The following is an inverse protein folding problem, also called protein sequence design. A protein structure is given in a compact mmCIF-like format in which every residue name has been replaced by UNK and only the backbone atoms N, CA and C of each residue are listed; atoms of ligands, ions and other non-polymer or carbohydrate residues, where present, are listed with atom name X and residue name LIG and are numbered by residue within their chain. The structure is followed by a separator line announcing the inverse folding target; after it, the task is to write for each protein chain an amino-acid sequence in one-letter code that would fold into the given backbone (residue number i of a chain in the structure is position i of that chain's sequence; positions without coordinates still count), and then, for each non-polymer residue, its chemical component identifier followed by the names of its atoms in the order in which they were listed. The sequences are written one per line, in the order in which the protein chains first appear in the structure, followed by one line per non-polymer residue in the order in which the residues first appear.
data_IF_361448969417
#
_entry.id   IF_361448969417
#
_cell.length_a   1.000
_cell.length_b   1.000
_cell.length_c   1.000
_cell.angle_alpha   90.00
_cell.angle_beta   90.00
_cell.angle_gamma   90.00
#
_symmetry.space_group_name_H-M   'P 1'
#
loop_
_entity.id
_entity.type
_entity.pdbx_description
1 polymer ?
#
# COMPACT_ATOMS: atom_id res chain seq x y z
N UNK A 1 -5.66 0.61 17.74
CA UNK A 1 -5.28 -0.15 17.34
C UNK A 1 -5.16 -0.96 16.06
N UNK A 2 -3.95 -1.23 15.15
CA UNK A 2 -3.59 -0.79 13.66
C UNK A 2 -3.62 -2.41 13.38
N UNK A 3 -3.55 -2.92 12.75
CA UNK A 3 -3.37 -4.53 12.35
C UNK A 3 -2.26 -4.79 10.94
N UNK A 4 -0.90 -4.82 10.53
CA UNK A 4 -0.54 -5.40 9.60
C UNK A 4 -0.88 -6.87 9.07
N UNK A 5 -1.13 -6.91 7.59
CA UNK A 5 -1.60 -7.95 6.86
C UNK A 5 -0.62 -8.30 5.98
N UNK A 6 0.19 -9.29 6.07
CA UNK A 6 1.44 -9.56 4.97
C UNK A 6 0.50 -10.39 3.84
N UNK A 7 0.95 -10.68 3.09
CA UNK A 7 0.80 -11.18 1.35
C UNK A 7 0.75 -12.70 1.93
N UNK A 8 1.99 -13.34 3.02
CA UNK A 8 1.77 -14.64 3.25
C UNK A 8 1.12 -14.84 4.73
N UNK A 9 0.55 -13.93 5.11
CA UNK A 9 -0.57 -14.12 6.04
C UNK A 9 -1.74 -15.30 5.41
N UNK A 10 -1.96 -16.08 5.93
CA UNK A 10 -2.86 -17.56 6.04
C UNK A 10 -4.16 -16.38 6.00
N UNK A 11 -4.90 -16.46 4.89
CA UNK A 11 -6.33 -16.09 4.69
C UNK A 11 -7.24 -17.24 5.26
N UNK A 12 -7.65 -16.68 6.77
CA UNK A 12 -8.64 -17.53 7.71
C UNK A 12 -10.19 -16.38 7.60
N UNK A 13 -10.99 -16.75 7.26
CA UNK A 13 -12.17 -15.92 7.04
C UNK A 13 -12.99 -15.44 8.69
N UNK A 14 -12.86 -16.82 9.58
CA UNK A 14 -13.23 -16.04 10.96
C UNK A 14 -12.34 -14.99 11.52
N UNK A 15 -10.83 -14.94 11.20
CA UNK A 15 -10.18 -14.21 11.69
C UNK A 15 -10.39 -12.85 11.11
N UNK A 16 -10.23 -13.32 9.75
CA UNK A 16 -10.43 -11.69 8.94
C UNK A 16 -12.02 -10.83 9.48
N UNK A 17 -13.05 -11.68 9.50
CA UNK A 17 -14.54 -11.11 10.20
C UNK A 17 -13.92 -9.94 11.28
N UNK A 18 -13.10 -10.45 12.78
CA UNK A 18 -12.62 -9.70 13.36
C UNK A 18 -11.65 -8.83 13.02
N UNK A 19 -10.83 -8.58 12.43
CA UNK A 19 -9.56 -7.76 12.10
C UNK A 19 -9.95 -6.67 10.99
N UNK A 20 -11.26 -6.99 10.00
CA UNK A 20 -11.56 -5.68 8.94
C UNK A 20 -12.24 -5.15 9.68
N UNK A 21 -12.56 -5.12 11.04
CA UNK A 21 -13.18 -3.88 12.19
C UNK A 21 -12.47 -2.91 12.39
N UNK A 22 -11.05 -3.07 12.37
CA UNK A 22 -9.84 -2.24 12.71
C UNK A 22 -9.53 -1.33 11.76
N UNK A 23 -8.50 -0.60 11.76
CA UNK A 23 -7.57 0.09 10.91
C UNK A 23 -6.28 -0.98 10.47
N UNK A 24 -6.07 -1.37 8.62
CA UNK A 24 -5.58 -2.26 8.17
C UNK A 24 -4.21 -1.94 7.87
N UNK A 25 -2.71 -2.53 8.00
CA UNK A 25 -2.07 -2.18 6.53
C UNK A 25 -1.75 -3.46 6.17
N UNK A 26 -1.74 -3.35 5.00
CA UNK A 26 -2.01 -4.30 3.85
C UNK A 26 -0.63 -4.47 3.27
N UNK A 27 0.00 -5.07 3.30
CA UNK A 27 1.36 -5.29 2.58
C UNK A 27 1.53 -6.81 1.64
N UNK A 28 1.57 -5.68 0.00
CA UNK A 28 1.73 -6.75 -0.83
C UNK A 28 0.53 -6.24 -1.49
N UNK A 29 0.98 -6.87 -3.27
CA UNK A 29 0.03 -6.06 -4.11
C UNK A 29 -1.48 -7.28 -3.99
N UNK A 30 -2.40 -7.09 -4.89
CA UNK A 30 -3.51 -7.88 -5.01
C UNK A 30 -2.94 -9.33 -5.49
N UNK A 31 -2.22 -9.56 -6.52
CA UNK A 31 -1.86 -10.86 -7.03
C UNK A 31 -1.38 -11.79 -5.74
N UNK A 32 -1.33 -11.50 -4.55
CA UNK A 32 -0.26 -12.12 -3.31
C UNK A 32 -0.98 -12.01 -1.87
N UNK A 33 -1.84 -10.59 -2.02
CA UNK A 33 -2.81 -10.38 -0.48
C UNK A 33 -4.11 -10.20 -0.78
N UNK A 34 -4.62 -11.22 -0.41
CA UNK A 34 -6.42 -11.40 -0.66
C UNK A 34 -7.18 -10.82 0.23
N UNK A 35 -6.56 -9.75 0.70
CA UNK A 35 -7.60 -8.50 1.29
C UNK A 35 -7.07 -7.33 0.75
N UNK A 36 -5.95 -6.89 0.10
CA UNK A 36 -6.00 -6.47 -1.07
C UNK A 36 -6.86 -6.73 -2.44
N UNK A 37 -6.81 -8.10 -3.04
CA UNK A 37 -7.51 -8.31 -3.99
C UNK A 37 -9.10 -8.25 -3.70
N UNK A 38 -9.51 -8.28 -3.12
CA UNK A 38 -10.55 -7.68 -2.52
C UNK A 38 -11.07 -6.50 -2.49
N UNK A 39 -9.89 -5.32 -2.38
CA UNK A 39 -10.61 -4.06 -2.37
C UNK A 39 -10.10 -3.69 -3.80
N UNK A 40 -9.26 -4.68 -4.86
CA UNK A 40 -9.48 -4.07 -5.96
C UNK A 40 -10.61 -4.15 -6.82
N UNK A 41 -11.28 -5.79 -6.43
CA UNK A 41 -12.21 -6.18 -6.81
C UNK A 41 -13.60 -4.67 -6.80
N UNK A 42 -13.42 -4.32 -5.97
CA UNK A 42 -14.09 -3.29 -5.30
C UNK A 42 -13.84 -1.51 -6.10
N UNK A 43 -12.55 -1.78 -6.91
CA UNK A 43 -12.18 -0.89 -7.74
C UNK A 43 -11.41 0.44 -6.57
N UNK A 44 -11.04 -0.06 -5.80
CA UNK A 44 -10.36 0.74 -4.68
C UNK A 44 -9.14 0.83 -4.25
N UNK A 45 -8.53 -0.03 -5.47
CA UNK A 45 -6.85 -0.24 -5.44
C UNK A 45 -6.81 -0.95 -7.05
N UNK A 46 -5.16 -0.75 -7.36
CA UNK A 46 -5.26 -1.27 -9.23
C UNK A 46 -5.39 -3.01 -8.77
N UNK A 47 -6.02 -3.65 -9.69
CA UNK A 47 -6.18 -4.93 -9.71
C UNK A 47 -4.67 -5.91 -10.19
N UNK A 48 -5.01 -7.00 -9.75
CA UNK A 48 -3.29 -7.71 -10.00
C UNK A 48 -3.32 -7.81 -11.89
N UNK A 49 -4.32 -6.92 -12.90
CA UNK A 49 -4.35 -7.31 -14.19
C UNK A 49 -3.80 -5.94 -14.46
N UNK A 50 -4.15 -4.64 -13.36
CA UNK A 50 -3.74 -3.86 -14.07
C UNK A 50 -2.16 -3.30 -13.21
N UNK A 51 -1.50 -3.81 -12.00
CA UNK A 51 0.24 -3.68 -11.99
C UNK A 51 0.86 -4.97 -13.13
N UNK A 52 0.57 -5.82 -13.56
CA UNK A 52 1.19 -6.68 -14.88
C UNK A 52 0.79 -5.88 -16.51
N UNK A 53 0.08 -5.06 -16.48
CA UNK A 53 0.10 -4.42 -17.91
C UNK A 53 1.18 -3.82 -18.91
N UNK A 54 1.96 -3.46 -17.52
CA UNK A 54 3.02 -2.68 -18.15
C UNK A 54 3.49 -1.31 -17.44
N UNK A 55 2.44 -0.74 -17.58
CA UNK A 55 2.26 0.51 -16.96
C UNK A 55 2.75 1.26 -15.69
N UNK A 56 3.02 -0.33 -15.13
CA UNK A 56 3.31 0.60 -13.47
C UNK A 56 4.65 -0.47 -13.26
N UNK A 57 5.39 -0.89 -14.35
CA UNK A 57 6.76 -1.51 -14.19
C UNK A 57 7.52 -0.53 -13.30
N UNK A 58 8.58 -1.45 -12.25
CA UNK A 58 9.16 -0.47 -11.55
C UNK A 58 8.75 0.48 -9.86
N UNK A 59 7.31 0.83 -10.23
CA UNK A 59 6.13 1.42 -9.60
C UNK A 59 6.29 0.55 -8.33
N UNK A 60 5.88 1.33 -6.87
CA UNK A 60 4.97 0.48 -5.80
C UNK A 60 4.61 1.72 -5.62
N UNK A 61 3.18 1.86 -4.71
CA UNK A 61 2.40 2.44 -4.57
C UNK A 61 1.98 2.29 -2.54
N UNK A 62 1.51 3.56 -2.33
CA UNK A 62 1.45 3.52 -1.12
C UNK A 62 -0.17 3.95 -0.85
N UNK A 63 -0.95 4.08 -0.37
CA UNK A 63 -2.49 4.00 -0.80
C UNK A 63 -3.30 3.86 0.67
N UNK A 64 -3.66 4.84 1.16
CA UNK A 64 -4.87 4.85 2.35
C UNK A 64 -6.19 4.94 1.50
N UNK A 65 -6.46 3.95 2.36
CA UNK A 65 -8.18 3.80 1.23
C UNK A 65 -9.15 3.64 2.73
N UNK A 66 -10.48 5.09 2.54
CA UNK A 66 -10.57 5.13 3.49
C UNK A 66 -11.98 4.26 3.06
N UNK A 67 -12.73 4.04 4.57
CA UNK A 67 -14.11 2.80 4.28
C UNK A 67 -13.56 1.88 3.62
N UNK A 68 -12.47 0.84 3.98
CA UNK A 68 -11.62 0.05 3.16
C UNK A 68 -12.59 -1.16 3.41
N UNK A 69 -13.17 -1.81 4.35
CA UNK A 69 -13.97 -2.93 4.44
C UNK A 69 -14.90 -2.49 5.32
N UNK A 70 -15.03 -1.52 6.66
CA UNK A 70 -16.07 -1.31 7.18
C UNK A 70 -16.21 0.12 7.46
N UNK A 71 -17.50 0.90 7.79
CA UNK A 71 -17.30 2.11 7.74
C UNK A 71 -16.07 2.88 8.87
N UNK A 72 -16.08 4.04 8.50
CA UNK A 72 -15.02 4.41 9.73
C UNK A 72 -13.33 3.83 9.92
N UNK A 73 -13.34 2.85 9.01
CA UNK A 73 -12.06 1.90 8.87
C UNK A 73 -11.46 2.70 7.87
N UNK A 74 -10.33 2.88 7.86
CA UNK A 74 -8.75 2.44 7.04
C UNK A 74 -7.80 1.28 6.66
N UNK A 75 -7.78 1.55 5.40
CA UNK A 75 -6.34 0.62 4.95
C UNK A 75 -5.42 0.92 4.15
N UNK A 76 -4.13 1.20 5.38
CA UNK A 76 -3.13 0.98 4.34
C UNK A 76 -2.36 0.01 3.24
N UNK A 77 -2.74 0.55 2.13
CA UNK A 77 -2.07 -0.47 1.08
C UNK A 77 -0.94 0.05 0.73
N UNK A 78 0.30 -1.16 0.79
CA UNK A 78 1.70 -0.91 0.88
C UNK A 78 1.70 -2.15 -0.50
N UNK A 79 1.86 -1.90 -1.98
CA UNK A 79 2.13 -3.08 -2.72
C UNK A 79 3.18 -2.92 -4.14
N UNK A 80 3.79 -3.01 -4.16
CA UNK A 80 4.31 -2.81 -5.50
C UNK A 80 4.56 -4.20 -6.85
N UNK A 81 4.89 -3.89 -7.80
CA UNK A 81 5.05 -4.80 -8.72
C UNK A 81 5.71 -6.19 -8.75
N UNK A 82 6.98 -6.07 -8.29
CA UNK A 82 7.40 -6.99 -7.34
C UNK A 82 7.80 -6.94 -6.01
N UNK A 83 8.41 -8.07 -5.29
CA UNK A 83 8.87 -7.92 -4.36
C UNK A 83 9.73 -6.84 -3.33
N UNK A 84 10.80 -6.38 -4.32
CA UNK A 84 11.77 -5.33 -4.53
C UNK A 84 11.23 -3.90 -4.24
N UNK A 85 10.24 -3.65 -5.40
CA UNK A 85 9.13 -2.87 -5.30
C UNK A 85 8.20 -2.18 -4.10
N UNK A 86 7.77 -3.43 -3.28
CA UNK A 86 7.21 -3.41 -2.42
C UNK A 86 7.59 -3.13 -1.04
N UNK A 87 9.35 -3.72 -0.76
CA UNK A 87 10.33 -3.42 0.02
C UNK A 87 10.51 -1.45 0.04
N UNK A 88 10.92 -1.43 -0.93
CA UNK A 88 11.45 0.01 -1.21
C UNK A 88 10.31 0.75 -0.52
N UNK A 89 8.86 0.35 -0.95
CA UNK A 89 7.73 1.32 -0.46
C UNK A 89 7.12 1.40 0.89
N UNK A 90 7.92 0.14 1.55
CA UNK A 90 7.64 -0.38 3.06
C UNK A 90 9.27 0.71 3.53
N UNK A 91 10.57 0.63 3.41
CA UNK A 91 11.21 1.64 3.40
C UNK A 91 11.25 2.67 3.38
N UNK A 92 9.92 3.55 2.99
CA UNK A 92 9.58 4.92 2.62
C UNK A 92 8.67 4.84 3.28
N UNK A 93 7.37 3.89 3.86
CA UNK A 93 6.73 4.33 4.77
C UNK A 93 7.30 4.39 6.38
N UNK A 94 8.29 3.64 6.40
CA UNK A 94 9.24 3.73 7.60
C UNK A 94 9.49 5.03 8.17
N UNK A 95 9.78 5.37 7.12
CA UNK A 95 11.04 6.79 7.34
C UNK A 95 10.05 8.28 7.14
N UNK A 96 9.03 7.96 7.30
CA UNK A 96 7.49 8.91 6.56
C UNK A 96 8.25 9.97 7.72
N UNK A 97 8.47 9.93 8.92
CA UNK A 97 9.08 11.15 9.93
C UNK A 97 10.04 11.93 8.97
N UNK A 98 11.60 11.54 8.15
CA UNK A 98 12.43 12.07 7.71
C UNK A 98 11.56 12.57 6.15
N UNK A 99 10.75 11.79 5.42
CA UNK A 99 9.48 12.91 4.31
C UNK A 99 8.59 13.98 5.35
N UNK A 100 8.55 13.89 5.86
CA UNK A 100 7.68 14.57 6.78
C UNK A 100 7.96 16.25 7.73
N UNK A 101 9.70 16.03 7.49
CA UNK A 101 10.32 17.21 8.43
C UNK A 101 10.86 18.38 7.44
N UNK A 102 11.12 18.11 5.84
CA UNK A 102 11.07 18.78 5.07
C UNK A 102 12.10 19.39 5.16
N UNK A 103 13.91 18.92 5.92
CA UNK A 103 15.04 18.86 6.03
C UNK A 103 15.96 17.54 5.35
N UNK A 104 15.49 17.14 4.70
CA UNK A 104 16.05 16.27 3.43
C UNK A 104 15.46 15.72 1.97
N UNK A 105 14.43 16.52 1.57
CA UNK A 105 14.64 15.97 0.39
C UNK A 105 12.37 16.12 0.14
N UNK A 106 11.98 17.00 -0.05
CA UNK A 106 10.54 17.35 -0.56
C UNK A 106 9.55 16.25 -0.59
N UNK A 107 9.39 15.08 -0.04
CA UNK A 107 8.50 13.63 -0.43
C UNK A 107 7.55 13.64 1.05
N UNK A 108 7.51 14.73 1.83
CA UNK A 108 5.85 14.25 2.49
C UNK A 108 4.78 13.61 1.53
N UNK A 109 4.50 12.68 2.55
CA UNK A 109 3.26 11.73 2.14
C UNK A 109 2.39 12.25 2.43
N UNK A 110 2.00 13.12 1.46
CA UNK A 110 0.95 13.81 1.37
C UNK A 110 -0.23 13.68 0.96
N UNK A 111 -1.64 12.93 1.16
CA UNK A 111 -2.97 13.03 0.33
C UNK A 111 -3.32 11.30 0.36
N UNK A 112 -3.84 10.66 -0.12
CA UNK A 112 -3.91 9.17 -0.25
C UNK A 112 -3.40 8.50 -1.11
N UNK A 113 -2.73 8.70 -2.18
CA UNK A 113 -2.17 7.85 -2.79
C UNK A 113 -0.40 8.53 -3.15
N UNK A 114 0.79 7.67 -2.65
CA UNK A 114 1.69 7.76 -3.24
C UNK A 114 2.70 6.72 -3.74
N UNK A 115 3.16 7.71 -5.12
CA UNK A 115 3.87 6.54 -5.92
C UNK A 115 5.40 6.38 -5.28
N UNK A 116 5.70 5.36 -5.50
CA UNK A 116 7.38 5.10 -4.69
C UNK A 116 8.43 4.64 -6.45
N UNK A 117 9.43 4.76 -6.82
CA UNK A 117 10.02 4.59 -7.35
C UNK A 117 11.44 4.57 -7.01
N UNK A 118 12.18 3.30 -7.81
CA UNK A 118 13.55 2.88 -7.39
C UNK A 118 13.14 1.72 -5.87
N UNK A 119 14.22 1.09 -6.66
CA UNK A 119 14.60 -0.27 -5.65
C UNK A 119 15.62 -0.40 -4.68
N UNK A 120 16.47 0.96 -4.78
CA UNK A 120 17.26 1.61 -3.70
C UNK A 120 17.68 2.80 -3.12
N UNK A 121 18.15 3.43 -2.22
CA UNK A 121 18.21 4.91 -2.22
C UNK A 121 19.10 5.83 -2.93
N UNK A 122 18.55 6.59 -2.86
CA UNK A 122 17.20 7.42 -3.29
C UNK A 122 16.88 7.17 -3.70
N UNK A 123 14.96 7.11 -2.74
CA UNK A 123 13.40 6.89 -3.13
C UNK A 123 13.30 7.96 -3.90
N UNK A 124 12.52 7.64 -5.26
CA UNK A 124 11.57 8.97 -5.33
C UNK A 124 10.39 8.99 -5.15
N UNK A 125 9.85 9.26 -4.51
CA UNK A 125 8.19 9.41 -4.15
C UNK A 125 7.33 10.62 -4.49
N UNK A 126 5.97 10.72 -5.02
CA UNK A 126 5.17 11.43 -5.57
C UNK A 126 3.78 11.15 -5.30
N UNK A 127 3.23 12.36 -4.87
CA UNK A 127 1.62 12.13 -5.05
C UNK A 127 0.96 11.61 -6.18
N UNK A 128 0.21 11.04 -6.47
CA UNK A 128 -0.66 10.78 -7.65
C UNK A 128 -2.28 11.04 -6.86
N UNK A 129 -2.32 11.79 -7.89
CA UNK A 129 -3.77 12.33 -8.26
C UNK A 129 -4.68 11.60 -9.33
N UNK A 130 -5.53 10.69 -9.03
CA UNK A 130 -6.41 9.84 -9.60
C UNK A 130 -7.78 10.74 -9.57
#
# INVERSE_FOLDING_TARGET
DNIAKLATDAFNTKVINGEIKKNLILVGGPCANNLVAVLANENKTLSCSDWLDGTHTGEARIQLINDAFTTGKVALVVAGLNAENTQAACTVLQRANTYADGTKGDHQLTGNLMKVTGTAAPYEVTEVTE
#
